data_IF_247284108221
#
_entry.id   IF_247284108221
#
_cell.length_a   1.000
_cell.length_b   1.000
_cell.length_c   1.000
_cell.angle_alpha   90.00
_cell.angle_beta   90.00
_cell.angle_gamma   90.00
#
_symmetry.space_group_name_H-M   'P 1'
#
loop_
_entity.id
_entity.type
_entity.pdbx_description
1 polymer ?
#
# COMPACT_ATOMS: atom_id res chain seq x y z
N UNK A 1 27.98 31.02 13.60
CA UNK A 1 26.54 31.16 14.87
C UNK A 1 25.95 29.94 14.28
N UNK A 2 25.75 28.68 15.11
CA UNK A 2 24.83 27.53 15.80
C UNK A 2 23.46 28.15 15.84
N UNK A 3 22.42 27.67 15.41
CA UNK A 3 20.86 27.90 15.90
C UNK A 3 20.81 26.93 16.82
N UNK A 4 20.00 26.88 17.64
CA UNK A 4 19.45 25.33 18.41
C UNK A 4 18.71 24.83 17.78
N UNK A 5 19.33 23.05 18.47
CA UNK A 5 18.69 22.30 17.75
C UNK A 5 19.14 21.90 16.28
N UNK A 6 19.89 22.88 15.87
CA UNK A 6 20.97 22.64 14.93
C UNK A 6 21.41 21.25 14.84
N UNK A 7 21.29 20.34 13.33
CA UNK A 7 22.26 18.88 13.27
C UNK A 7 22.96 19.40 12.13
N UNK A 8 24.67 19.65 12.50
CA UNK A 8 25.54 19.90 11.85
C UNK A 8 26.26 19.21 10.97
N UNK A 9 26.40 18.20 9.81
CA UNK A 9 26.78 17.30 9.44
C UNK A 9 28.19 17.43 8.50
N UNK A 10 28.07 18.65 7.89
CA UNK A 10 29.38 19.27 7.67
C UNK A 10 30.06 20.56 7.67
N UNK A 11 31.38 20.53 7.47
CA UNK A 11 32.28 22.07 7.70
C UNK A 11 31.63 23.16 6.86
N UNK A 12 30.96 24.32 8.29
CA UNK A 12 30.10 25.48 7.73
C UNK A 12 31.62 26.23 8.01
N UNK A 13 31.42 27.30 6.90
CA UNK A 13 32.63 28.50 6.85
C UNK A 13 32.15 29.56 7.84
N UNK A 14 33.36 30.08 8.54
CA UNK A 14 33.70 31.31 9.29
C UNK A 14 32.34 32.17 9.17
N UNK A 15 31.70 32.99 9.71
CA UNK A 15 30.90 33.88 10.24
C UNK A 15 29.47 33.46 9.32
N UNK A 16 29.35 32.25 9.21
CA UNK A 16 28.24 31.74 9.08
C UNK A 16 26.60 31.52 9.95
N UNK A 17 25.80 31.53 10.00
CA UNK A 17 24.69 30.98 10.82
C UNK A 17 24.24 29.86 10.07
N UNK A 18 23.61 28.68 10.94
CA UNK A 18 22.87 27.33 10.39
C UNK A 18 21.95 27.31 10.80
N UNK A 19 21.10 26.49 11.11
CA UNK A 19 19.74 26.25 11.57
C UNK A 19 19.41 24.68 11.07
N UNK A 20 18.09 24.64 11.85
CA UNK A 20 17.34 23.05 11.27
C UNK A 20 18.32 21.95 11.24
N UNK A 21 17.73 20.94 11.14
CA UNK A 21 17.66 19.04 10.98
C UNK A 21 17.33 18.47 10.09
N UNK A 22 18.27 18.65 8.94
CA UNK A 22 19.87 18.97 8.65
C UNK A 22 19.94 20.23 8.71
N UNK A 23 20.96 20.61 9.49
CA UNK A 23 21.51 22.09 9.16
C UNK A 23 21.81 22.59 8.54
N UNK A 24 20.89 23.96 7.86
CA UNK A 24 20.97 24.45 6.37
C UNK A 24 21.53 26.12 6.61
N UNK A 25 22.41 27.00 6.05
CA UNK A 25 23.15 27.84 5.88
C UNK A 25 21.98 29.05 5.96
N UNK A 26 21.80 30.25 6.67
CA UNK A 26 20.72 31.34 6.65
C UNK A 26 20.74 32.37 6.77
N UNK A 27 22.65 32.62 6.97
CA UNK A 27 23.02 33.91 7.18
C UNK A 27 25.07 33.47 6.34
N UNK A 28 25.09 34.03 5.53
CA UNK A 28 26.77 34.14 5.52
C UNK A 28 27.53 35.49 5.76
N UNK A 29 28.73 35.11 6.07
CA UNK A 29 29.62 36.19 6.50
C UNK A 29 29.57 37.29 6.06
N UNK A 30 29.00 37.80 4.63
CA UNK A 30 28.76 39.11 4.48
C UNK A 30 27.53 39.53 4.72
N UNK A 31 26.76 38.85 5.73
CA UNK A 31 25.45 39.33 6.23
C UNK A 31 24.00 39.46 5.22
N UNK A 32 24.56 38.59 3.63
CA UNK A 32 23.34 38.43 3.02
C UNK A 32 22.65 37.33 3.39
N UNK A 33 21.46 36.69 3.01
CA UNK A 33 20.78 35.68 2.77
C UNK A 33 21.22 34.94 1.65
N UNK A 34 21.39 33.34 1.41
CA UNK A 34 21.70 32.36 0.54
C UNK A 34 20.35 32.53 0.01
N UNK A 35 20.71 32.92 -1.67
CA UNK A 35 19.34 32.94 -2.55
C UNK A 35 18.42 31.42 -2.51
N UNK A 36 18.96 30.32 -2.37
CA UNK A 36 18.59 29.32 -2.27
C UNK A 36 17.27 29.21 -0.63
N UNK A 37 17.33 29.77 0.20
CA UNK A 37 16.45 29.65 1.45
C UNK A 37 14.93 29.69 1.28
N UNK A 38 14.98 30.38 0.20
CA UNK A 38 13.39 30.67 0.29
C UNK A 38 12.74 29.61 -0.94
N UNK A 39 13.39 28.56 -1.41
CA UNK A 39 12.63 27.40 -2.10
C UNK A 39 12.07 26.29 -1.27
N UNK A 40 10.96 27.01 -0.77
CA UNK A 40 10.29 26.00 -0.29
C UNK A 40 9.46 25.13 -0.54
N UNK A 41 9.34 25.33 -2.03
CA UNK A 41 8.29 24.39 -3.10
C UNK A 41 8.94 23.01 -3.37
N UNK A 42 10.31 22.53 -3.18
CA UNK A 42 10.95 21.41 -3.03
C UNK A 42 11.09 20.70 -1.91
N UNK A 43 10.62 20.77 -0.94
CA UNK A 43 10.76 20.12 0.87
C UNK A 43 9.94 18.90 -0.43
N UNK A 44 10.34 17.81 0.51
CA UNK A 44 8.98 16.63 0.55
C UNK A 44 8.66 16.98 1.61
N UNK A 45 6.77 16.34 1.21
CA UNK A 45 5.75 16.57 2.39
C UNK A 45 6.08 15.00 2.84
N UNK A 46 6.40 15.31 4.30
CA UNK A 46 6.42 14.05 4.74
C UNK A 46 4.74 13.52 5.24
N UNK A 47 3.82 14.29 5.42
CA UNK A 47 2.65 14.11 5.67
C UNK A 47 2.14 13.46 4.42
N UNK A 48 2.29 13.90 3.32
CA UNK A 48 2.08 13.13 2.14
C UNK A 48 2.52 11.92 1.44
N UNK A 49 3.61 11.37 2.34
CA UNK A 49 4.48 10.27 1.80
C UNK A 49 4.17 9.48 2.62
N UNK A 50 3.64 9.65 4.14
CA UNK A 50 2.57 8.90 4.93
C UNK A 50 1.22 8.47 4.38
N UNK A 51 0.84 9.26 4.10
CA UNK A 51 -0.59 9.51 3.24
C UNK A 51 -0.44 7.93 2.34
N UNK A 52 0.32 8.70 1.28
CA UNK A 52 0.36 7.70 0.15
C UNK A 52 0.68 6.05 0.58
N UNK A 53 1.96 6.07 1.62
CA UNK A 53 1.79 4.37 2.26
C UNK A 53 0.78 4.08 2.81
N UNK A 54 0.04 4.70 3.49
CA UNK A 54 -1.36 3.73 4.13
C UNK A 54 -1.74 3.79 2.96
N UNK A 55 -2.58 4.56 2.22
CA UNK A 55 -3.21 4.46 0.99
C UNK A 55 -2.83 3.07 0.06
N UNK A 56 -1.69 2.98 -0.03
CA UNK A 56 -0.60 1.37 -1.15
C UNK A 56 -1.06 0.68 -0.05
N UNK A 57 -1.15 0.10 1.03
CA UNK A 57 -1.20 -1.02 2.04
C UNK A 57 -3.07 -0.80 2.25
N UNK A 58 -3.88 0.23 1.90
CA UNK A 58 -5.27 -0.58 2.27
C UNK A 58 -5.54 -0.78 0.76
N UNK A 59 -5.02 -0.55 -0.48
CA UNK A 59 -5.25 -0.84 -1.85
C UNK A 59 -4.74 -2.50 -1.71
N UNK A 60 -3.62 -2.45 -1.72
CA UNK A 60 -3.07 -4.26 -1.14
C UNK A 60 -4.06 -5.18 -0.90
N UNK A 61 -4.41 -4.32 0.55
CA UNK A 61 -5.43 -5.32 1.03
C UNK A 61 -6.62 -5.34 1.05
N UNK A 62 -7.10 -4.39 -0.13
CA UNK A 62 -8.63 -4.33 -0.13
C UNK A 62 -8.84 -5.61 -1.58
N UNK A 63 -7.33 -5.35 -2.40
CA UNK A 63 -7.24 -6.21 -3.75
C UNK A 63 -7.24 -7.85 -3.12
N UNK A 64 -6.45 -8.11 -2.07
CA UNK A 64 -6.48 -9.51 -1.34
C UNK A 64 -7.75 -9.76 -0.64
N UNK A 65 -8.41 -8.95 -0.46
CA UNK A 65 -10.10 -9.56 0.62
C UNK A 65 -11.12 -9.43 -0.64
N UNK A 66 -10.79 -9.22 -1.81
CA UNK A 66 -11.57 -8.77 -2.84
C UNK A 66 -11.20 -10.80 -4.03
N UNK A 67 -10.09 -10.91 -3.87
CA UNK A 67 -9.35 -11.78 -4.31
C UNK A 67 -10.33 -13.23 -3.46
N UNK A 68 -10.12 -13.09 -2.51
CA UNK A 68 -10.44 -14.00 -1.25
C UNK A 68 -12.11 -14.00 -1.47
N UNK A 69 -12.52 -13.38 -1.65
CA UNK A 69 -14.25 -13.08 -1.64
C UNK A 69 -14.35 -14.36 -2.84
N UNK A 70 -13.76 -13.71 -4.15
CA UNK A 70 -14.24 -14.79 -5.04
C UNK A 70 -13.85 -15.54 -4.87
N UNK A 71 -13.09 -16.45 -4.57
CA UNK A 71 -12.41 -18.04 -4.38
C UNK A 71 -13.79 -18.39 -3.62
N UNK A 72 -13.96 -17.85 -2.77
CA UNK A 72 -15.15 -18.50 -1.14
C UNK A 72 -16.61 -18.86 -2.34
N UNK A 73 -16.66 -17.81 -3.34
CA UNK A 73 -17.87 -17.79 -4.35
C UNK A 73 -17.95 -18.68 -4.82
N UNK A 74 -16.84 -18.99 -5.64
CA UNK A 74 -17.00 -20.16 -6.79
C UNK A 74 -16.84 -21.78 -5.99
N UNK A 75 -16.02 -21.90 -5.05
CA UNK A 75 -16.19 -23.12 -3.99
C UNK A 75 -17.67 -23.69 -4.01
N UNK A 76 -18.24 -22.56 -3.20
CA UNK A 76 -19.71 -22.92 -2.72
C UNK A 76 -20.69 -23.14 -3.99
N UNK A 77 -20.47 -22.79 -5.66
CA UNK A 77 -21.28 -22.75 -6.10
C UNK A 77 -21.09 -24.33 -6.93
N UNK A 78 -19.36 -24.34 -7.33
CA UNK A 78 -18.86 -25.92 -7.16
C UNK A 78 -19.77 -27.18 -6.49
N UNK A 79 -19.27 -26.96 -5.40
CA UNK A 79 -19.88 -27.89 -4.32
C UNK A 79 -21.71 -28.37 -4.50
N UNK A 80 -22.39 -26.87 -4.67
CA UNK A 80 -23.80 -27.32 -5.28
C UNK A 80 -24.01 -28.11 -6.89
N UNK A 81 -23.43 -27.72 -7.52
CA UNK A 81 -23.63 -28.35 -9.01
C UNK A 81 -22.88 -29.83 -8.99
N UNK A 82 -21.95 -30.17 -8.02
CA UNK A 82 -21.42 -31.71 -8.20
C UNK A 82 -22.37 -32.22 -7.16
N UNK A 83 -22.95 -32.20 -5.97
CA UNK A 83 -24.44 -32.67 -5.60
C UNK A 83 -25.48 -33.13 -6.63
N UNK A 84 -25.66 -31.71 -7.31
CA UNK A 84 -26.98 -32.53 -8.49
C UNK A 84 -26.37 -32.93 -9.11
N UNK A 85 -25.41 -32.90 -9.96
CA UNK A 85 -24.78 -34.56 -10.97
C UNK A 85 -24.65 -35.44 -10.07
N UNK A 86 -24.23 -35.54 -9.11
CA UNK A 86 -24.59 -37.31 -8.56
C UNK A 86 -25.80 -37.59 -8.22
N UNK A 87 -26.94 -36.33 -8.03
CA UNK A 87 -28.10 -36.98 -7.61
C UNK A 87 -28.50 -37.42 -8.97
N UNK A 88 -28.21 -36.52 -10.08
CA UNK A 88 -28.75 -36.99 -11.30
C UNK A 88 -28.18 -38.84 -12.11
N UNK A 89 -26.99 -38.46 -12.15
CA UNK A 89 -26.34 -39.72 -12.17
C UNK A 89 -26.81 -41.05 -11.29
N UNK A 90 -27.22 -41.03 -9.94
CA UNK A 90 -27.88 -42.03 -9.32
C UNK A 90 -29.14 -41.90 -9.75
N UNK A 91 -30.27 -40.96 -10.36
CA UNK A 91 -31.47 -41.53 -11.37
C UNK A 91 -31.29 -42.25 -12.55
N UNK A 92 -29.91 -42.36 -13.44
CA UNK A 92 -29.82 -42.73 -14.84
C UNK A 92 -29.73 -44.40 -14.11
N UNK A 93 -28.87 -44.28 -12.81
CA UNK A 93 -28.33 -45.72 -12.75
C UNK A 93 -29.75 -46.87 -12.42
N UNK A 94 -30.49 -45.75 -12.28
CA UNK A 94 -32.15 -46.77 -11.96
C UNK A 94 -32.57 -47.36 -13.05
N UNK A 95 -31.90 -47.88 -14.01
CA UNK A 95 -32.95 -48.67 -15.11
C UNK A 95 -33.94 -49.72 -14.35
N UNK A 96 -34.86 -49.69 -14.53
CA UNK A 96 -35.96 -50.61 -14.05
C UNK A 96 -35.55 -52.20 -14.25
N UNK A 97 -35.51 -53.18 -14.22
CA UNK A 97 -35.28 -54.56 -14.26
C UNK A 97 -37.13 -54.73 -14.86
N UNK A 98 -37.26 -54.84 -16.26
CA UNK A 98 -37.81 -54.91 -16.89
C UNK A 98 -38.09 -56.60 -16.51
N UNK A 99 -38.69 -57.53 -16.05
CA UNK A 99 -39.27 -58.05 -15.37
C UNK A 99 -39.99 -58.51 -16.33
N UNK A 100 -39.58 -59.36 -17.55
CA UNK A 100 -39.99 -59.89 -18.92
C UNK A 100 -40.59 -61.09 -17.98
N UNK A 101 -42.15 -61.39 -19.08
CA UNK A 101 -43.13 -62.11 -18.21
C UNK A 101 -42.76 -63.59 -18.20
N UNK A 102 -43.09 -64.52 -17.53
CA UNK A 102 -44.16 -65.72 -17.29
C UNK A 102 -45.39 -65.68 -16.89
#
# INVERSE_FOLDING_TARGET
KIGAQAVVVHAVPPGCTVVGNPGKIVRLASGERPENLLEHGKLPDPVADVVRHLDNRITALTELMMEKQCFTQTEFSQRHMQEEEKYVESYLEQEPETHEQR
#
